data_IF_333337275942
#
_entry.id   IF_333337275942
#
_cell.length_a   1.000
_cell.length_b   1.000
_cell.length_c   1.000
_cell.angle_alpha   90.00
_cell.angle_beta   90.00
_cell.angle_gamma   90.00
#
_symmetry.space_group_name_H-M   'P 1'
#
loop_
_entity.id
_entity.type
_entity.pdbx_description
1 polymer ?
#
# COMPACT_ATOMS: atom_id res chain seq x y z
N UNK A 1 -3.98 14.50 13.30
CA UNK A 1 -3.51 13.58 13.57
C UNK A 1 -2.18 13.62 14.50
N UNK A 2 -2.26 12.70 15.67
CA UNK A 2 -1.12 13.10 16.69
C UNK A 2 -0.70 11.46 16.92
N UNK A 3 0.41 11.18 15.90
CA UNK A 3 1.38 10.17 16.16
C UNK A 3 2.96 10.72 16.71
N UNK A 4 3.35 10.30 17.74
CA UNK A 4 4.65 10.55 18.15
C UNK A 4 5.70 10.10 17.02
N UNK A 5 6.46 11.00 16.85
CA UNK A 5 7.81 11.35 15.60
C UNK A 5 8.77 9.97 16.29
N UNK A 6 8.97 9.20 17.41
CA UNK A 6 9.51 8.18 17.71
C UNK A 6 9.06 6.64 16.99
N UNK A 7 7.50 6.90 16.47
CA UNK A 7 7.10 5.94 15.48
C UNK A 7 7.63 5.70 14.13
N UNK A 8 8.77 6.53 13.56
CA UNK A 8 9.38 6.74 12.38
C UNK A 8 10.43 6.47 12.50
N UNK A 9 11.48 5.82 11.55
CA UNK A 9 12.97 5.66 10.78
C UNK A 9 13.23 5.59 9.99
N UNK A 10 14.58 6.45 9.93
CA UNK A 10 14.96 6.76 8.08
C UNK A 10 15.93 5.46 8.05
N UNK A 11 15.34 4.98 7.02
CA UNK A 11 16.24 3.57 6.42
C UNK A 11 16.48 3.89 4.52
N UNK A 12 17.06 2.86 4.09
CA UNK A 12 17.00 3.05 2.69
C UNK A 12 16.00 2.57 2.26
N UNK A 13 15.28 3.70 0.85
CA UNK A 13 13.99 2.61 0.55
C UNK A 13 13.99 1.23 0.41
N UNK A 14 15.02 0.56 -0.61
CA UNK A 14 15.56 -1.00 -0.53
C UNK A 14 15.46 -1.66 0.48
N UNK A 15 16.08 -1.33 1.33
CA UNK A 15 15.79 -1.76 3.07
C UNK A 15 14.29 -1.49 3.63
N UNK A 16 13.76 -0.92 3.28
CA UNK A 16 11.85 -1.31 3.73
C UNK A 16 11.37 -2.77 3.78
N UNK A 17 10.94 -3.22 4.30
CA UNK A 17 10.93 -4.58 4.63
C UNK A 17 9.32 -4.44 3.13
N UNK A 18 9.35 -5.49 2.31
CA UNK A 18 7.84 -5.91 1.34
C UNK A 18 7.11 -5.64 1.99
N UNK A 19 6.18 -5.17 1.56
CA UNK A 19 4.52 -4.91 1.92
C UNK A 19 4.60 -4.04 2.80
N UNK A 20 5.60 -3.22 3.24
CA UNK A 20 5.48 -2.01 4.22
C UNK A 20 5.14 -0.83 3.23
N UNK A 21 4.75 0.60 3.98
CA UNK A 21 4.95 2.06 3.42
C UNK A 21 6.19 2.28 4.09
N UNK A 22 6.38 3.66 2.87
CA UNK A 22 7.49 4.23 3.33
C UNK A 22 6.79 5.74 2.61
N UNK A 23 7.59 6.67 3.18
CA UNK A 23 7.59 8.34 2.54
C UNK A 23 8.87 8.45 1.97
N UNK A 24 8.46 9.02 0.50
CA UNK A 24 9.71 9.70 0.02
C UNK A 24 9.27 11.02 -0.31
N UNK A 25 9.75 12.22 -0.72
CA UNK A 25 9.31 13.30 -1.43
C UNK A 25 7.82 13.83 -0.95
N UNK A 26 7.21 13.92 0.13
CA UNK A 26 5.84 13.82 0.55
C UNK A 26 4.93 13.04 0.42
N UNK A 27 5.20 11.72 -0.42
CA UNK A 27 4.19 10.81 -1.37
C UNK A 27 4.55 9.44 0.03
N UNK A 28 3.46 9.01 -0.15
CA UNK A 28 3.58 7.58 0.39
C UNK A 28 3.77 6.46 -0.85
N UNK A 29 4.42 5.63 -0.19
CA UNK A 29 4.78 4.32 -0.95
C UNK A 29 4.57 3.43 -0.08
N UNK A 30 3.98 2.12 -1.27
CA UNK A 30 3.87 0.54 -0.44
C UNK A 30 4.71 0.18 -1.21
N UNK A 31 6.02 -0.72 -0.35
CA UNK A 31 6.97 -1.00 -1.14
C UNK A 31 6.86 -2.50 -1.41
N UNK A 32 7.02 -3.03 -2.73
CA UNK A 32 6.86 -4.40 -3.40
C UNK A 32 7.70 -4.42 -5.10
N UNK A 33 6.88 -5.57 -4.93
CA UNK A 33 7.85 -6.19 -6.06
C UNK A 33 6.75 -6.81 -7.45
N UNK A 34 7.42 -6.64 -8.73
CA UNK A 34 6.57 -6.40 -9.84
C UNK A 34 7.77 -7.13 -10.90
N UNK A 35 6.82 -8.23 -11.62
CA UNK A 35 7.68 -9.03 -12.56
C UNK A 35 7.54 -8.87 -13.80
N UNK A 36 8.35 -8.34 -14.64
CA UNK A 36 8.73 -7.70 -15.46
C UNK A 36 9.13 -8.72 -16.32
N UNK A 37 8.68 -9.41 -17.18
CA UNK A 37 9.00 -10.35 -18.27
C UNK A 37 10.52 -11.08 -17.76
N UNK A 38 9.95 -11.50 -16.72
CA UNK A 38 10.89 -12.74 -15.78
C UNK A 38 12.01 -12.11 -15.36
N UNK A 39 12.15 -10.85 -15.44
CA UNK A 39 12.88 -9.83 -14.50
C UNK A 39 12.33 -9.64 -12.95
N UNK A 40 12.49 -9.64 -11.63
CA UNK A 40 11.92 -9.19 -10.49
C UNK A 40 12.38 -7.74 -10.49
N UNK A 41 11.59 -7.04 -10.34
CA UNK A 41 12.30 -5.72 -10.36
C UNK A 41 11.77 -4.89 -8.84
N UNK A 42 12.38 -4.80 -7.74
CA UNK A 42 11.95 -3.58 -6.28
C UNK A 42 11.59 -2.38 -6.96
N UNK A 43 10.38 -2.14 -6.33
CA UNK A 43 9.47 -0.86 -6.62
C UNK A 43 8.66 -0.38 -5.58
N UNK A 44 8.32 1.10 -5.96
CA UNK A 44 7.55 1.88 -5.16
C UNK A 44 6.89 2.23 -5.41
N UNK A 45 5.93 1.80 -4.88
CA UNK A 45 4.06 2.47 -5.59
C UNK A 45 3.55 3.93 -4.71
N UNK A 46 3.63 4.22 -5.64
CA UNK A 46 2.97 6.01 -5.09
C UNK A 46 1.54 5.97 -4.92
N UNK A 47 0.96 5.68 -3.46
CA UNK A 47 -0.19 5.30 -2.99
C UNK A 47 -1.41 6.66 -3.10
N UNK A 48 -0.22 8.12 -3.25
CA UNK A 48 -0.56 9.72 -3.26
C UNK A 48 -0.84 9.67 -4.73
N UNK A 49 -0.07 9.35 -5.45
CA UNK A 49 -0.11 9.57 -6.81
C UNK A 49 -0.94 8.34 -7.77
N UNK A 50 -2.31 7.83 -7.82
CA UNK A 50 -2.80 7.24 -8.60
C UNK A 50 -2.01 5.70 -8.83
N UNK A 51 -1.18 5.36 -8.00
CA UNK A 51 -0.61 4.07 -7.85
C UNK A 51 -0.01 3.87 -9.07
N UNK A 52 1.15 4.56 -9.37
CA UNK A 52 2.23 4.99 -10.39
C UNK A 52 3.69 3.95 -9.32
N UNK A 53 4.67 3.18 -10.22
CA UNK A 53 5.44 2.96 -9.44
C UNK A 53 6.51 3.08 -10.02
N UNK A 54 7.67 3.53 -9.25
CA UNK A 54 9.21 3.66 -9.24
C UNK A 54 10.21 2.98 -8.81
N UNK A 55 10.68 2.43 -10.04
CA UNK A 55 12.22 1.13 -9.85
C UNK A 55 13.01 1.70 -8.90
N UNK A 56 13.43 0.73 -7.43
CA UNK A 56 14.24 1.51 -6.38
C UNK A 56 15.57 0.73 -6.95
N UNK A 57 16.17 1.53 -8.25
CA UNK A 57 17.50 0.80 -8.26
C UNK A 57 18.72 2.27 -7.80
N UNK A 58 18.09 2.97 -7.12
CA UNK A 58 19.63 3.79 -6.55
C UNK A 58 18.71 4.50 -4.86
N UNK A 59 19.42 3.96 -3.81
CA UNK A 59 18.46 3.67 -2.90
C UNK A 59 18.85 5.10 -2.73
N UNK A 60 17.57 5.61 -1.81
CA UNK A 60 17.26 7.23 -1.30
C UNK A 60 17.00 6.88 0.11
N UNK A 61 16.92 7.87 0.76
CA UNK A 61 16.45 8.26 2.15
C UNK A 61 14.91 7.98 2.45
N UNK A 62 14.39 6.91 2.70
CA UNK A 62 12.79 6.99 3.25
C UNK A 62 12.58 6.60 4.33
N UNK A 63 11.26 7.18 5.29
CA UNK A 63 10.68 6.85 6.38
C UNK A 63 10.23 6.20 6.67
N UNK A 64 10.33 5.30 7.90
CA UNK A 64 9.40 4.08 7.60
C UNK A 64 8.83 4.07 9.09
N UNK A 65 8.34 2.96 9.10
CA UNK A 65 7.88 2.73 10.62
C UNK A 65 9.08 1.67 11.31
N UNK A 66 8.96 2.57 12.69
CA UNK A 66 9.92 2.02 13.78
C UNK A 66 9.71 0.39 13.88
N UNK A 67 10.78 -0.55 14.51
CA UNK A 67 10.58 -1.68 14.78
C UNK A 67 9.22 -1.91 16.29
N UNK A 68 8.16 -2.95 14.87
CA UNK A 68 7.24 -3.41 16.40
C UNK A 68 5.80 -2.63 15.61
N UNK A 69 5.59 -1.62 15.29
CA UNK A 69 4.43 -1.39 14.23
C UNK A 69 4.59 -1.76 13.31
N UNK A 70 3.32 -1.98 13.00
CA UNK A 70 2.79 -2.42 11.34
C UNK A 70 1.46 -1.66 10.99
N UNK A 71 1.28 -1.92 9.97
CA UNK A 71 -0.02 -0.88 8.95
C UNK A 71 -0.87 -1.71 9.04
N UNK A 72 -2.20 -1.22 10.04
CA UNK A 72 -3.41 -1.91 9.12
C UNK A 72 -4.17 -0.78 7.98
N UNK A 73 -4.95 -1.63 6.90
CA UNK A 73 -5.34 -1.10 5.53
C UNK A 73 -7.00 -1.26 6.14
N UNK A 74 -7.93 -0.15 6.00
CA UNK A 74 -9.17 0.20 6.06
C UNK A 74 -9.82 0.64 5.31
N UNK A 75 -10.99 0.17 4.98
CA UNK A 75 -11.81 0.71 4.37
C UNK A 75 -13.01 1.58 5.20
N UNK A 76 -12.97 3.13 4.17
CA UNK A 76 -13.83 4.00 4.85
C UNK A 76 -15.20 4.53 3.99
N UNK A 77 -14.83 4.48 2.43
CA UNK A 77 -15.66 4.88 1.79
C UNK A 77 -16.90 3.10 1.66
N UNK A 78 -17.45 3.44 0.64
CA UNK A 78 -18.33 2.71 0.24
C UNK A 78 -17.41 1.49 -0.91
N UNK A 79 -18.13 -0.07 -0.52
CA UNK A 79 -17.35 -0.51 -1.19
C UNK A 79 -18.33 -1.00 -2.65
N UNK A 80 -17.76 -0.61 -3.88
CA UNK A 80 -18.09 -0.81 -5.25
C UNK A 80 -18.06 -2.23 -6.24
N UNK A 81 -18.57 -2.61 -7.03
CA UNK A 81 -18.55 -3.78 -7.91
C UNK A 81 -19.72 -4.70 -8.08
N UNK A 82 -19.52 -5.79 -8.66
CA UNK A 82 -18.63 -6.06 -9.56
C UNK A 82 -17.75 -5.12 -10.62
N UNK A 83 -17.13 -5.00 -10.84
CA UNK A 83 -16.42 -4.41 -11.81
C UNK A 83 -15.04 -3.94 -11.94
N UNK A 84 -14.03 -3.68 -12.83
CA UNK A 84 -12.64 -2.79 -13.36
C UNK A 84 -12.82 -2.43 -11.70
N UNK A 85 -11.59 -2.37 -11.24
CA UNK A 85 -11.01 -1.55 -9.91
C UNK A 85 -10.73 -0.17 -10.09
N UNK A 86 -10.86 0.99 -10.42
CA UNK A 86 -9.76 2.10 -10.42
C UNK A 86 -8.87 2.19 -9.75
N UNK A 87 -7.37 2.86 -10.09
CA UNK A 87 -6.33 2.66 -9.57
C UNK A 87 -6.41 3.24 -7.92
N UNK A 88 -5.13 2.55 -7.25
CA UNK A 88 -5.16 2.90 -6.27
C UNK A 88 -6.06 2.42 -5.48
N UNK A 89 -7.07 1.48 -5.59
CA UNK A 89 -8.36 1.04 -5.26
C UNK A 89 -7.34 -0.38 -3.99
N UNK A 90 -8.49 -0.50 -2.64
CA UNK A 90 -8.38 -2.02 -2.42
C UNK A 90 -9.33 -3.08 -3.26
N UNK A 91 -8.71 -3.93 -3.59
CA UNK A 91 -9.18 -4.58 -4.46
C UNK A 91 -9.31 -6.19 -3.76
N UNK A 92 -10.81 -6.87 -3.46
CA UNK A 92 -10.80 -8.13 -3.40
C UNK A 92 -11.56 -9.12 -4.71
N UNK A 93 -11.14 -10.52 -4.41
CA UNK A 93 -11.88 -11.55 -5.42
C UNK A 93 -11.98 -12.66 -4.99
N UNK A 94 -13.18 -14.08 -5.25
CA UNK A 94 -13.19 -14.73 -4.63
C UNK A 94 -12.03 -15.78 -4.61
N UNK A 95 -11.02 -16.03 -5.03
CA UNK A 95 -9.73 -16.40 -5.06
C UNK A 95 -8.52 -15.49 -4.49
N UNK A 96 -8.77 -14.13 -3.80
CA UNK A 96 -7.29 -13.65 -4.11
C UNK A 96 -7.53 -12.67 -2.49
N UNK A 97 -6.28 -12.81 -1.96
CA UNK A 97 -6.73 -11.92 -0.57
C UNK A 97 -6.61 -10.36 -1.52
N UNK A 98 -7.36 -9.21 -0.38
CA UNK A 98 -6.39 -8.29 -0.28
C UNK A 98 -5.54 -7.29 -1.09
N UNK A 99 -5.88 -6.62 -2.30
CA UNK A 99 -5.01 -6.28 -2.83
C UNK A 99 -5.04 -4.77 -3.59
N UNK A 100 -4.02 -4.30 -3.81
CA UNK A 100 -4.14 -2.80 -4.31
C UNK A 100 -3.87 -2.91 -5.99
N UNK A 101 -5.01 -2.26 -6.58
CA UNK A 101 -4.66 -2.45 -8.25
C UNK A 101 -3.81 -1.29 -9.17
N UNK A 102 -3.64 -1.60 -9.60
CA UNK A 102 -2.22 -1.02 -10.37
C UNK A 102 -2.92 -1.17 -11.97
N UNK A 103 -2.24 0.01 -13.10
CA UNK A 103 -2.46 0.08 -14.19
C UNK A 103 -2.91 -1.33 -14.95
N UNK A 104 -2.08 -2.65 -14.68
CA UNK A 104 -2.51 -3.99 -15.60
C UNK A 104 -2.20 -4.95 -14.84
N UNK A 105 -1.98 -5.05 -13.68
CA UNK A 105 -1.88 -5.86 -12.34
C UNK A 105 -2.65 -5.21 -11.33
N UNK A 106 -2.38 -6.20 -10.03
CA UNK A 106 -2.78 -6.36 -8.78
C UNK A 106 -1.61 -6.81 -8.11
N UNK A 107 -1.24 -5.74 -6.86
CA UNK A 107 -0.35 -6.37 -5.77
C UNK A 107 -0.89 -6.57 -4.52
N UNK A 108 -0.29 -7.39 -4.16
CA UNK A 108 -1.05 -8.82 -2.71
C UNK A 108 -0.46 -7.65 -1.62
N UNK A 109 -1.44 -7.05 -0.50
CA UNK A 109 -1.32 -6.93 0.74
C UNK A 109 -0.26 -7.47 1.72
N UNK A 110 -0.78 -9.01 1.16
CA UNK A 110 0.28 -9.83 2.03
C UNK A 110 1.95 -10.31 1.68
N UNK A 111 2.78 -9.39 1.73
CA UNK A 111 3.96 -9.07 1.06
C UNK A 111 4.37 -8.55 -0.11
N UNK A 112 3.40 -8.12 -0.67
CA UNK A 112 4.27 -6.69 -1.57
C UNK A 112 4.17 -7.63 -2.91
N UNK A 113 3.97 -8.17 -3.04
CA UNK A 113 4.31 -9.31 -4.37
C UNK A 113 2.87 -9.25 -5.48
N UNK A 114 3.35 -8.86 -6.99
CA UNK A 114 2.23 -9.16 -7.82
C UNK A 114 1.22 -10.27 -7.73
N UNK A 115 -0.19 -10.12 -7.80
CA UNK A 115 -0.44 -11.02 -7.85
C UNK A 115 -1.77 -10.95 -9.40
N UNK A 116 -2.00 -12.28 -9.49
CA UNK A 116 -3.13 -12.19 -10.71
C UNK A 116 -4.48 -12.99 -10.08
N UNK A 117 -4.33 -13.05 -8.93
CA UNK A 117 -5.44 -13.91 -7.91
C UNK A 117 -6.99 -12.93 -8.14
N UNK A 118 -6.71 -11.60 -8.71
CA UNK A 118 -7.69 -10.80 -8.67
C UNK A 118 -8.56 -10.96 -10.17
N UNK A 119 -9.39 -11.44 -10.24
CA UNK A 119 -10.40 -11.12 -11.58
C UNK A 119 -10.93 -9.94 -11.52
N UNK A 120 -10.47 -9.01 -12.44
CA UNK A 120 -11.00 -7.94 -13.13
C UNK A 120 -12.64 -7.76 -13.12
N UNK A 121 -13.11 -8.91 -14.02
CA UNK A 121 -14.94 -8.78 -13.93
C UNK A 121 -15.44 -9.14 -13.04
N UNK A 122 -15.18 -9.57 -12.13
CA UNK A 122 -15.90 -10.21 -10.23
C UNK A 122 -14.81 -9.37 -9.27
N UNK A 123 -14.34 -8.69 -9.30
CA UNK A 123 -13.38 -7.68 -8.59
C UNK A 123 -14.73 -6.80 -7.61
N UNK A 124 -14.85 -7.12 -6.42
CA UNK A 124 -15.03 -5.56 -5.23
C UNK A 124 -14.56 -4.63 -5.12
N UNK A 125 -14.57 -3.52 -4.46
CA UNK A 125 -12.99 -2.67 -4.19
C UNK A 125 -13.83 -2.02 -3.88
N UNK A 126 -13.16 -0.95 -2.93
CA UNK A 126 -12.92 0.20 -2.50
C UNK A 126 -11.69 1.58 -2.92
N UNK A 127 -12.40 2.85 -3.40
CA UNK A 127 -11.56 3.51 -3.78
C UNK A 127 -11.45 4.46 -2.50
N UNK A 128 -12.04 4.93 -1.65
CA UNK A 128 -11.69 5.51 -0.36
C UNK A 128 -11.81 4.32 0.86
N UNK A 129 -10.23 4.68 1.26
CA UNK A 129 -9.76 3.67 1.84
C UNK A 129 -7.88 4.29 2.65
N UNK A 130 -7.63 3.88 4.23
CA UNK A 130 -6.43 4.66 4.57
C UNK A 130 -5.79 3.62 5.07
N UNK A 131 -4.49 3.67 5.97
CA UNK A 131 -3.76 3.38 6.82
C UNK A 131 -3.52 3.44 8.37
N UNK A 132 -3.57 2.72 8.92
CA UNK A 132 -3.66 2.78 10.41
C UNK A 132 -2.35 2.34 11.14
N UNK A 133 -1.65 2.98 11.70
CA UNK A 133 -0.65 2.39 12.55
C UNK A 133 -0.81 1.58 13.68
N UNK A 134 -0.67 0.26 13.59
CA UNK A 134 -0.60 -0.05 14.91
C UNK A 134 0.45 -1.06 15.23
N UNK A 135 -0.03 -1.16 16.73
CA UNK A 135 1.23 -1.49 18.10
C UNK A 135 1.32 -3.14 18.02
N UNK A 136 2.54 -3.59 18.83
CA UNK A 136 2.65 -4.85 19.02
C UNK A 136 1.38 -5.47 19.47
N UNK A 137 0.89 -5.49 20.02
CA UNK A 137 -0.88 -5.66 20.71
C UNK A 137 -2.15 -5.61 19.46
N UNK A 138 -2.03 -5.19 18.53
CA UNK A 138 -3.20 -4.97 17.18
C UNK A 138 -3.52 -3.73 18.06
N UNK A 139 -3.38 -3.00 18.34
CA UNK A 139 -3.87 -1.70 19.31
C UNK A 139 -3.29 -0.44 17.73
N UNK A 140 -4.70 0.26 17.61
CA UNK A 140 -4.15 2.26 16.75
C UNK A 140 -3.43 2.42 17.53
N UNK A 141 -2.16 3.28 17.02
CA UNK A 141 -1.45 3.79 18.13
C UNK A 141 -2.17 5.76 17.98
N UNK A 142 -3.20 5.70 17.17
CA UNK A 142 -3.42 6.58 17.13
C UNK A 142 -4.99 6.49 16.32
N UNK A 143 -6.33 7.31 16.51
CA UNK A 143 -7.49 7.13 15.74
C UNK A 143 -7.39 7.69 14.43
N UNK A 144 -7.02 8.79 14.24
CA UNK A 144 -6.58 8.81 12.97
C UNK A 144 -6.11 8.24 12.14
N UNK A 145 -5.76 8.30 10.74
CA UNK A 145 -4.85 6.72 10.00
C UNK A 145 -3.86 8.38 9.66
N UNK A 146 -2.66 7.20 9.05
CA UNK A 146 -1.49 7.79 8.61
C UNK A 146 -1.48 8.25 7.19
N UNK A 147 -2.47 8.19 6.60
CA UNK A 147 -2.43 8.52 5.19
C UNK A 147 -3.80 7.44 4.79
N UNK A 148 -4.84 8.68 4.08
CA UNK A 148 -5.89 8.35 3.28
C UNK A 148 -5.87 8.21 1.43
N UNK A 149 -6.43 7.83 1.21
CA UNK A 149 -6.51 7.54 -0.64
C UNK A 149 -8.07 7.52 -0.86
N UNK A 150 -8.11 8.56 -2.07
CA UNK A 150 -9.50 8.51 -2.30
C UNK A 150 -10.50 9.42 -1.71
N UNK A 151 -10.13 10.67 -0.83
CA UNK A 151 -10.51 11.83 0.15
C UNK A 151 -10.69 12.22 -0.91
N UNK A 152 -12.24 12.64 -1.60
CA UNK A 152 -12.98 13.16 -2.56
C UNK A 152 -12.31 14.88 -1.89
N UNK A 153 -11.75 15.60 -3.11
CA UNK A 153 -11.43 17.29 -3.46
C UNK A 153 -12.63 18.33 -3.24
#
# INVERSE_FOLDING_TARGET
MVIRASAFVIKKDIDVPLGSVFAFEESWFFRAQVDDGGDIQEVGINLTDGAKYVVLTNPTSALTLAHGLALELRVIGPIRGPGKPPLASLAWSINGGPAISMVDYFLALDGGKETTDVRTKHAFFATHWGAWVIDSNGKPISPDPLFVIGSDS
#
